data_IF_020018268668
#
_entry.id   IF_020018268668
#
_cell.length_a   1.000
_cell.length_b   1.000
_cell.length_c   1.000
_cell.angle_alpha   90.00
_cell.angle_beta   90.00
_cell.angle_gamma   90.00
#
_symmetry.space_group_name_H-M   'P 1'
#
loop_
_entity.id
_entity.type
_entity.pdbx_description
1 polymer ?
#
# COMPACT_ATOMS: atom_id res chain seq x y z
N UNK A 1 -16.39 -4.81 20.45
CA UNK A 1 -14.90 -5.58 19.66
C UNK A 1 -14.10 -4.36 19.36
N UNK A 2 -12.73 -4.21 19.37
CA UNK A 2 -12.45 -3.22 18.91
C UNK A 2 -11.99 -2.83 17.22
N UNK A 3 -11.46 -1.78 17.06
CA UNK A 3 -11.22 -1.42 15.96
C UNK A 3 -9.80 -0.43 15.60
N UNK A 4 -9.09 -1.19 14.70
CA UNK A 4 -7.88 -0.47 14.09
C UNK A 4 -8.09 0.48 12.87
N UNK A 5 -7.14 1.76 12.20
CA UNK A 5 -7.15 2.07 11.22
C UNK A 5 -6.60 1.52 10.26
N UNK A 6 -7.11 1.05 9.73
CA UNK A 6 -6.01 0.88 8.24
C UNK A 6 -6.02 1.70 7.08
N UNK A 7 -5.00 1.70 6.63
CA UNK A 7 -4.63 2.95 5.57
C UNK A 7 -3.57 2.14 4.28
N UNK A 8 -4.43 1.95 3.38
CA UNK A 8 -4.04 1.28 1.38
C UNK A 8 -4.44 2.17 0.16
N UNK A 9 -3.53 2.03 0.22
CA UNK A 9 -4.23 2.23 -1.44
C UNK A 9 -5.04 3.83 -1.53
N UNK A 10 -5.27 4.85 -0.39
CA UNK A 10 -5.65 5.43 -1.06
C UNK A 10 -6.83 5.75 -0.04
N UNK A 11 -7.29 4.15 0.73
CA UNK A 11 -8.29 3.96 1.37
C UNK A 11 -8.03 4.37 2.81
N UNK A 12 -8.58 5.04 3.44
CA UNK A 12 -8.52 4.95 5.04
C UNK A 12 -9.88 4.35 5.50
N UNK A 13 -10.45 3.15 6.28
CA UNK A 13 -11.07 2.43 7.26
C UNK A 13 -10.96 2.26 8.75
N UNK A 14 -11.29 1.96 9.69
CA UNK A 14 -11.27 1.31 10.50
C UNK A 14 -11.77 0.13 10.20
N UNK A 15 -11.62 -1.15 10.73
CA UNK A 15 -11.54 -2.21 10.73
C UNK A 15 -11.14 -3.24 11.82
N UNK A 16 -12.16 -4.43 12.56
CA UNK A 16 -12.02 -5.24 13.57
C UNK A 16 -10.07 -5.08 13.54
N UNK A 17 -9.79 -5.26 14.74
CA UNK A 17 -8.86 -5.63 15.16
C UNK A 17 -7.93 -6.77 15.12
N UNK A 18 -9.02 -7.77 15.06
CA UNK A 18 -8.68 -9.21 14.37
C UNK A 18 -8.68 -9.77 13.16
N UNK A 19 -9.57 -8.53 12.45
CA UNK A 19 -8.91 -8.33 10.78
C UNK A 19 -7.54 -8.60 10.04
N UNK A 20 -7.47 -9.65 9.28
CA UNK A 20 -6.00 -9.73 8.70
C UNK A 20 -6.09 -9.40 7.03
N UNK A 21 -4.92 -9.05 6.65
CA UNK A 21 -4.80 -8.88 5.22
C UNK A 21 -4.27 -10.41 4.46
N UNK A 22 -5.14 -10.70 3.40
CA UNK A 22 -4.85 -11.98 3.11
C UNK A 22 -4.90 -12.10 1.54
N UNK A 23 -5.10 -11.21 1.41
CA UNK A 23 -4.79 -10.94 -0.23
C UNK A 23 -5.40 -9.20 -0.78
N UNK A 24 -3.87 -8.98 -1.55
CA UNK A 24 -4.07 -7.53 -2.30
C UNK A 24 -3.43 -7.89 -3.23
N UNK A 25 -3.57 -6.33 -4.21
CA UNK A 25 -3.09 -6.18 -5.42
C UNK A 25 -3.32 -5.17 -6.62
N UNK A 26 -1.78 -4.89 -7.06
CA UNK A 26 -2.27 -3.50 -7.60
C UNK A 26 -1.57 -1.98 -7.15
N UNK A 27 -2.15 -0.86 -6.96
CA UNK A 27 -2.18 -0.01 -6.63
C UNK A 27 -3.37 1.06 -6.75
N UNK A 28 -2.77 2.42 -6.22
CA UNK A 28 -3.93 3.45 -5.74
C UNK A 28 -4.76 3.72 -7.19
N UNK A 29 -4.54 3.03 -8.59
CA UNK A 29 -5.46 3.51 -9.87
C UNK A 29 -6.20 2.81 -9.72
N UNK A 30 -5.46 1.14 -9.73
CA UNK A 30 -5.99 -0.11 -9.89
C UNK A 30 -6.15 -1.27 -8.98
N UNK A 31 -7.01 -1.93 -8.49
CA UNK A 31 -6.44 -3.01 -7.42
C UNK A 31 -7.17 -3.83 -6.80
N UNK A 32 -7.23 -4.51 -5.92
CA UNK A 32 -8.02 -5.52 -5.34
C UNK A 32 -7.32 -6.01 -3.63
N UNK A 33 -8.05 -5.96 -3.00
CA UNK A 33 -7.98 -6.04 -1.44
C UNK A 33 -8.93 -6.77 -0.58
N UNK A 34 -8.04 -8.07 0.51
CA UNK A 34 -9.24 -9.24 1.20
C UNK A 34 -8.42 -8.96 2.12
N UNK A 35 -9.75 -8.40 3.48
CA UNK A 35 -9.35 -8.72 4.52
C UNK A 35 -10.36 -9.80 5.27
N UNK A 36 -9.95 -10.45 6.08
CA UNK A 36 -10.73 -11.90 6.86
C UNK A 36 -10.70 -11.76 7.92
N UNK A 37 -11.57 -12.01 8.79
CA UNK A 37 -11.70 -12.58 10.34
C UNK A 37 -12.98 -13.41 10.02
N UNK A 38 -12.78 -14.31 11.41
CA UNK A 38 -13.77 -15.25 11.88
C UNK A 38 -14.64 -15.13 11.64
N UNK A 39 -15.95 -15.49 10.43
CA UNK A 39 -17.31 -15.53 10.33
C UNK A 39 -17.24 -13.74 9.68
N UNK A 40 -16.38 -13.09 8.87
CA UNK A 40 -16.57 -12.10 8.25
C UNK A 40 -14.94 -11.89 7.16
N UNK A 41 -15.94 -11.92 6.18
CA UNK A 41 -14.49 -11.61 5.24
C UNK A 41 -15.44 -9.83 4.20
N UNK A 42 -14.03 -9.25 4.15
CA UNK A 42 -14.46 -7.79 2.82
C UNK A 42 -13.45 -7.76 1.79
N UNK A 43 -13.94 -7.53 0.63
CA UNK A 43 -12.99 -7.15 -0.50
C UNK A 43 -13.91 -6.02 -1.08
N UNK A 44 -12.60 -5.17 -1.18
CA UNK A 44 -12.25 -3.96 -2.07
C UNK A 44 -11.80 -4.17 -3.49
N UNK A 45 -12.23 -3.84 -4.46
CA UNK A 45 -12.14 -4.10 -5.71
C UNK A 45 -11.79 -2.31 -6.60
N UNK A 46 -11.13 -2.12 -6.82
CA UNK A 46 -11.06 -0.61 -7.28
C UNK A 46 -10.81 -0.41 -8.62
N UNK A 47 -11.00 0.50 -10.14
CA UNK A 47 -10.51 0.29 -11.26
C UNK A 47 -10.52 1.88 -11.42
N UNK A 48 -9.65 2.84 -12.52
CA UNK A 48 -10.06 3.85 -12.91
C UNK A 48 -10.85 4.04 -14.03
N UNK A 49 -11.75 4.75 -14.11
CA UNK A 49 -13.05 4.95 -15.09
C UNK A 49 -12.26 6.29 -16.15
N UNK A 50 -12.45 5.65 -17.33
CA UNK A 50 -12.59 6.71 -18.46
C UNK A 50 -13.40 7.67 -18.44
N UNK A 51 -12.90 9.18 -18.02
CA UNK A 51 -14.16 10.47 -17.99
C UNK A 51 -15.56 10.64 -19.01
N UNK A 52 -14.41 9.67 -20.61
CA UNK A 52 -15.34 9.60 -22.16
C UNK A 52 -16.37 8.84 -22.06
N UNK A 53 -15.95 7.26 -20.67
CA UNK A 53 -16.70 6.59 -21.32
C UNK A 53 -17.44 5.90 -19.94
N UNK A 54 -17.69 6.88 -19.15
CA UNK A 54 -18.36 6.46 -17.74
C UNK A 54 -19.44 5.19 -17.69
N UNK A 55 -19.03 4.40 -17.27
CA UNK A 55 -19.99 3.19 -17.15
C UNK A 55 -20.77 3.51 -16.13
N UNK A 56 -22.51 3.19 -16.44
CA UNK A 56 -23.40 3.76 -15.27
C UNK A 56 -23.17 2.91 -14.66
N UNK A 57 -24.01 2.98 -12.97
CA UNK A 57 -23.65 2.06 -11.61
C UNK A 57 -24.81 0.61 -11.95
N UNK A 58 -25.60 0.82 -12.66
CA UNK A 58 -26.50 -0.25 -12.92
C UNK A 58 -25.23 -1.16 -14.13
N UNK A 59 -24.53 -0.43 -15.12
CA UNK A 59 -23.64 -1.50 -15.75
C UNK A 59 -22.49 -1.86 -15.43
N UNK A 60 -22.32 -1.37 -14.17
CA UNK A 60 -20.95 -2.23 -12.99
C UNK A 60 -21.65 -2.95 -12.63
N UNK A 61 -22.96 -2.90 -11.85
CA UNK A 61 -23.34 -3.84 -11.22
C UNK A 61 -23.62 -5.16 -12.01
N UNK A 62 -24.28 -5.39 -13.11
CA UNK A 62 -24.44 -6.12 -13.98
C UNK A 62 -23.13 -7.26 -14.42
N UNK A 63 -22.44 -6.11 -14.45
CA UNK A 63 -21.02 -6.66 -14.82
C UNK A 63 -20.51 -7.68 -13.60
N UNK A 64 -20.56 -6.93 -12.65
CA UNK A 64 -19.89 -7.42 -11.32
C UNK A 64 -20.79 -9.04 -10.90
N UNK A 65 -22.21 -9.28 -11.10
CA UNK A 65 -22.69 -9.57 -11.19
C UNK A 65 -22.41 -11.15 -11.69
N UNK A 66 -22.32 -11.39 -13.02
CA UNK A 66 -22.13 -11.82 -14.19
C UNK A 66 -20.51 -12.17 -13.90
N UNK A 67 -19.40 -11.80 -13.36
CA UNK A 67 -18.34 -11.88 -13.11
C UNK A 67 -18.28 -13.15 -11.77
N UNK A 68 -18.84 -12.65 -11.03
CA UNK A 68 -18.94 -13.49 -9.93
C UNK A 68 -19.70 -14.69 -10.02
N UNK A 69 -20.70 -14.87 -10.79
CA UNK A 69 -21.35 -15.96 -10.87
C UNK A 69 -20.70 -17.26 -12.29
N UNK A 70 -19.62 -16.25 -12.94
CA UNK A 70 -18.37 -16.92 -13.78
C UNK A 70 -17.09 -17.49 -12.63
N UNK A 71 -17.21 -17.13 -11.61
CA UNK A 71 -16.45 -16.81 -10.72
C UNK A 71 -16.54 -18.30 -9.98
N UNK A 72 -17.91 -18.39 -9.20
CA UNK A 72 -18.51 -19.42 -8.30
C UNK A 72 -18.56 -20.72 -9.43
N UNK A 73 -19.28 -21.12 -10.65
CA UNK A 73 -19.22 -21.63 -11.99
C UNK A 73 -17.98 -22.66 -12.09
N UNK A 74 -16.83 -21.84 -12.44
CA UNK A 74 -15.44 -22.16 -12.22
C UNK A 74 -14.92 -23.00 -11.25
N UNK A 75 -15.29 -22.61 -10.07
CA UNK A 75 -14.92 -23.39 -8.43
C UNK A 75 -16.02 -24.21 -8.18
N UNK A 76 -16.82 -24.09 -8.61
CA UNK A 76 -17.86 -25.16 -8.02
C UNK A 76 -18.30 -26.20 -9.12
N UNK A 77 -17.38 -26.38 -10.49
CA UNK A 77 -17.74 -27.06 -11.78
C UNK A 77 -19.03 -27.39 -12.14
N UNK A 78 -19.82 -26.28 -11.79
CA UNK A 78 -21.48 -26.45 -12.08
C UNK A 78 -22.06 -25.15 -12.29
N UNK A 79 -22.95 -24.99 -12.90
CA UNK A 79 -23.64 -23.77 -13.02
C UNK A 79 -24.46 -23.20 -11.57
N UNK A 80 -24.08 -21.99 -11.22
CA UNK A 80 -24.22 -21.12 -10.41
C UNK A 80 -25.63 -20.52 -10.07
N UNK A 81 -26.49 -20.84 -9.26
CA UNK A 81 -27.58 -19.43 -9.56
C UNK A 81 -27.27 -18.34 -8.29
N UNK A 82 -26.84 -17.31 -9.05
CA UNK A 82 -26.80 -16.04 -8.30
C UNK A 82 -27.69 -14.92 -8.26
N UNK A 83 -28.64 -15.03 -7.23
CA UNK A 83 -29.82 -13.57 -7.17
C UNK A 83 -29.71 -12.42 -6.70
N UNK A 84 -30.09 -11.26 -6.93
CA UNK A 84 -29.72 -10.13 -6.11
C UNK A 84 -31.31 -10.12 -5.17
N UNK A 85 -30.86 -10.27 -3.76
CA UNK A 85 -32.50 -10.43 -3.10
C UNK A 85 -32.82 -8.71 -2.58
N UNK A 86 -32.28 -8.18 -2.92
CA UNK A 86 -32.29 -6.13 -2.60
C UNK A 86 -31.77 -5.56 -3.58
N UNK A 87 -31.29 -4.47 -4.39
CA UNK A 87 -31.18 -3.65 -4.37
C UNK A 87 -31.68 -2.65 -4.50
N UNK A 88 -30.87 -1.09 -4.12
CA UNK A 88 -31.07 0.15 -3.49
C UNK A 88 -30.29 1.09 -4.07
N UNK A 89 -30.52 2.71 -4.01
CA UNK A 89 -29.44 3.58 -4.56
C UNK A 89 -29.42 4.15 -2.87
N UNK A 90 -28.33 4.62 -2.30
CA UNK A 90 -27.39 4.63 -0.82
C UNK A 90 -26.46 6.12 -0.77
N UNK A 91 -26.44 6.45 0.00
CA UNK A 91 -25.09 7.18 0.39
C UNK A 91 -24.23 6.91 0.84
N UNK A 92 -23.00 6.50 0.31
CA UNK A 92 -21.85 6.46 1.40
C UNK A 92 -20.87 7.38 0.90
N UNK A 93 -20.05 8.26 2.68
CA UNK A 93 -18.83 8.42 1.66
C UNK A 93 -19.08 9.62 0.90
N UNK A 94 -20.22 10.12 1.01
CA UNK A 94 -20.82 11.53 0.44
C UNK A 94 -20.25 11.13 -1.10
N UNK A 95 -20.57 10.07 -1.75
CA UNK A 95 -21.25 9.34 -2.40
C UNK A 95 -22.41 9.18 -3.39
N UNK A 96 -23.50 9.01 -4.12
CA UNK A 96 -24.05 8.55 -4.34
C UNK A 96 -23.68 6.69 -4.73
N UNK A 97 -23.97 5.98 -4.24
CA UNK A 97 -24.24 4.09 -4.21
C UNK A 97 -24.92 3.47 -4.43
N UNK A 98 -24.62 2.18 -5.49
CA UNK A 98 -25.55 1.16 -5.44
C UNK A 98 -25.39 0.40 -3.77
N UNK A 99 -26.57 -0.17 -3.66
CA UNK A 99 -26.92 -1.61 -2.42
C UNK A 99 -26.87 -2.59 -3.27
N UNK A 100 -26.36 -3.79 -3.41
CA UNK A 100 -27.22 -4.88 -3.32
C UNK A 100 -26.82 -5.61 -2.41
N UNK A 101 -27.91 -6.90 -1.83
CA UNK A 101 -27.52 -8.27 -1.23
C UNK A 101 -27.72 -9.13 -1.90
N UNK A 102 -26.50 -9.80 -2.23
CA UNK A 102 -26.35 -11.07 -3.08
C UNK A 102 -26.41 -12.18 -2.03
N UNK A 103 -27.29 -13.16 -3.01
CA UNK A 103 -27.40 -14.56 -2.52
C UNK A 103 -26.75 -15.36 -3.97
N UNK A 104 -25.68 -16.22 -3.36
CA UNK A 104 -24.67 -17.03 -4.24
C UNK A 104 -24.77 -18.37 -3.40
N UNK A 105 -25.93 -18.55 -3.06
CA UNK A 105 -26.44 -20.10 -2.29
C UNK A 105 -25.20 -20.68 -1.31
N UNK A 106 -24.25 -19.81 -0.79
CA UNK A 106 -23.53 -19.97 0.30
C UNK A 106 -24.12 -20.36 1.73
N UNK A 107 -24.96 -19.59 1.46
CA UNK A 107 -25.74 -19.16 3.06
C UNK A 107 -24.91 -17.89 3.97
N UNK A 108 -24.35 -17.74 3.53
CA UNK A 108 -23.80 -16.15 3.80
C UNK A 108 -24.60 -14.72 3.66
N UNK A 109 -24.47 -14.12 4.42
CA UNK A 109 -24.92 -12.26 3.95
C UNK A 109 -24.25 -11.66 3.17
N UNK A 110 -24.24 -11.11 1.96
CA UNK A 110 -23.38 -10.91 1.30
C UNK A 110 -23.68 -8.99 0.43
N UNK A 111 -23.68 -8.25 1.36
CA UNK A 111 -24.35 -6.62 1.01
C UNK A 111 -23.10 -6.72 0.28
N UNK A 112 -23.24 -5.99 -0.74
CA UNK A 112 -22.33 -5.10 -1.80
C UNK A 112 -22.68 -3.73 -2.27
N UNK A 113 -21.26 -2.97 -2.21
CA UNK A 113 -21.51 -1.72 -2.42
C UNK A 113 -21.04 -1.26 -3.81
N UNK A 114 -21.05 -0.34 -4.28
CA UNK A 114 -20.32 0.19 -5.20
C UNK A 114 -20.70 1.75 -5.56
N UNK A 115 -19.62 2.58 -5.68
CA UNK A 115 -19.72 3.80 -6.15
C UNK A 115 -18.72 3.87 -7.29
N UNK A 116 -18.98 5.29 -7.48
CA UNK A 116 -18.17 6.12 -8.72
C UNK A 116 -17.64 7.38 -8.02
N UNK A 117 -16.26 7.38 -7.52
CA UNK A 117 -15.09 8.27 -7.20
C UNK A 117 -14.51 9.57 -7.97
N UNK A 118 -15.42 10.62 -8.27
CA UNK A 118 -15.27 11.79 -8.98
C UNK A 118 -13.59 12.29 -8.92
N UNK A 119 -13.26 12.35 -7.51
CA UNK A 119 -11.92 12.58 -7.30
C UNK A 119 -10.91 11.71 -7.54
N UNK A 120 -10.97 10.52 -6.67
CA UNK A 120 -10.03 9.41 -7.20
C UNK A 120 -10.14 9.16 -8.91
N UNK A 121 -10.73 9.77 -9.47
CA UNK A 121 -11.45 8.98 -10.78
C UNK A 121 -11.44 7.39 -10.84
N UNK A 122 -12.22 6.93 -9.81
CA UNK A 122 -12.00 5.28 -9.80
C UNK A 122 -13.68 4.51 -9.31
N UNK A 123 -13.90 3.61 -10.44
CA UNK A 123 -15.27 2.65 -9.34
C UNK A 123 -14.51 1.86 -8.49
N UNK A 124 -15.66 2.01 -7.69
CA UNK A 124 -15.33 0.68 -5.86
C UNK A 124 -16.44 -0.02 -5.85
N UNK A 125 -16.02 -1.23 -5.47
CA UNK A 125 -16.82 -2.03 -5.26
C UNK A 125 -16.36 -2.67 -4.32
N UNK A 126 -16.94 -2.51 -3.12
CA UNK A 126 -17.30 -3.45 -1.53
C UNK A 126 -17.91 -3.99 -1.40
N UNK A 127 -17.16 -5.01 -0.76
CA UNK A 127 -18.16 -6.56 -0.79
C UNK A 127 -17.72 -7.31 0.01
N UNK A 128 -18.76 -7.67 1.43
CA UNK A 128 -19.07 -8.25 2.52
C UNK A 128 -19.46 -9.66 2.13
N UNK A 129 -19.02 -10.22 2.91
CA UNK A 129 -19.77 -11.66 3.30
C UNK A 129 -19.28 -12.71 4.63
N UNK A 130 -20.59 -12.78 5.24
CA UNK A 130 -20.62 -13.06 6.67
C UNK A 130 -21.77 -14.16 7.03
N UNK A 131 -21.40 -14.59 8.08
CA UNK A 131 -21.97 -15.74 8.44
C UNK A 131 -23.58 -15.61 9.35
N UNK A 132 -24.90 -15.79 9.19
CA UNK A 132 -25.93 -15.20 9.54
C UNK A 132 -25.78 -15.37 11.08
N UNK A 133 -24.74 -16.05 11.66
CA UNK A 133 -24.55 -16.60 13.28
C UNK A 133 -23.55 -15.19 13.69
N UNK A 134 -22.94 -14.37 12.78
CA UNK A 134 -22.45 -13.08 13.38
C UNK A 134 -23.40 -12.44 13.77
N UNK A 135 -23.92 -12.32 15.27
CA UNK A 135 -25.22 -11.00 15.45
C UNK A 135 -24.42 -10.13 15.66
N UNK A 136 -23.27 -9.31 15.23
CA UNK A 136 -22.91 -7.90 15.53
C UNK A 136 -22.53 -8.02 14.05
N UNK A 137 -22.38 -8.68 12.95
CA UNK A 137 -22.50 -8.71 11.47
C UNK A 137 -22.54 -7.31 10.54
N UNK A 138 -23.92 -7.05 10.97
CA UNK A 138 -24.61 -5.91 10.15
C UNK A 138 -23.52 -4.73 10.79
N UNK A 139 -23.63 -4.16 12.14
CA UNK A 139 -23.38 -2.90 12.87
C UNK A 139 -21.78 -2.95 12.51
N UNK A 140 -20.84 -4.33 12.61
CA UNK A 140 -19.43 -4.33 12.21
C UNK A 140 -20.00 -3.82 10.85
N UNK A 141 -20.20 -4.23 9.67
CA UNK A 141 -20.31 -3.41 8.41
C UNK A 141 -20.41 -2.20 8.56
N UNK A 142 -21.55 -1.85 9.46
CA UNK A 142 -22.12 -0.48 8.93
C UNK A 142 -20.98 0.48 10.15
N UNK A 143 -19.95 0.23 10.68
CA UNK A 143 -18.68 0.90 11.02
C UNK A 143 -17.85 0.70 10.30
N UNK A 144 -17.64 0.02 9.85
CA UNK A 144 -16.54 0.20 8.73
C UNK A 144 -17.06 1.11 7.65
N UNK A 145 -17.81 0.97 7.05
CA UNK A 145 -18.51 1.50 6.14
C UNK A 145 -18.80 2.95 6.52
N UNK A 146 -19.13 3.55 7.71
CA UNK A 146 -19.27 4.86 8.19
C UNK A 146 -17.87 5.72 8.52
N UNK A 147 -16.45 4.68 8.47
CA UNK A 147 -15.51 5.22 8.53
C UNK A 147 -14.41 5.25 7.22
N UNK A 148 -14.95 4.89 6.05
CA UNK A 148 -14.47 4.33 4.99
C UNK A 148 -14.34 5.89 4.52
N UNK A 149 -13.07 6.56 4.44
CA UNK A 149 -12.83 7.56 2.88
C UNK A 149 -12.23 6.91 1.69
N UNK A 150 -12.51 7.37 0.80
CA UNK A 150 -12.64 6.41 -0.54
C UNK A 150 -11.28 7.38 -1.30
N UNK A 151 -10.79 8.41 -1.00
CA UNK A 151 -9.73 9.56 -1.48
C UNK A 151 -8.87 10.28 -0.01
N UNK A 152 -7.54 10.17 -0.14
CA UNK A 152 -7.16 11.62 0.25
C UNK A 152 -7.43 12.96 0.13
N UNK A 153 -7.93 13.58 1.06
CA UNK A 153 -8.50 15.25 0.47
C UNK A 153 -6.73 15.98 0.61
N UNK A 154 -5.87 15.50 0.85
CA UNK A 154 -4.90 16.41 0.27
C UNK A 154 -3.21 15.36 -0.55
N UNK A 155 -2.11 16.06 -0.75
CA UNK A 155 -1.52 15.89 -1.03
C UNK A 155 -0.57 14.27 -0.53
N UNK A 156 -0.98 14.15 0.48
CA UNK A 156 -0.37 12.79 1.42
C UNK A 156 -1.25 11.69 1.39
N UNK A 157 -1.25 10.70 1.56
CA UNK A 157 -1.67 9.60 1.77
C UNK A 157 -1.47 8.70 2.91
N UNK A 158 -2.55 8.22 3.97
CA UNK A 158 -2.12 8.12 4.63
C UNK A 158 -2.19 6.13 5.01
N UNK A 159 -0.80 5.90 4.83
CA UNK A 159 -0.49 3.99 4.77
C UNK A 159 -0.32 3.73 6.40
N UNK A 160 -1.44 2.72 6.83
CA UNK A 160 -1.78 2.67 8.06
C UNK A 160 -1.87 0.54 8.03
N UNK A 161 -0.91 -0.13 7.82
CA UNK A 161 -0.47 -1.35 7.60
C UNK A 161 0.19 -1.98 8.36
N UNK A 162 0.11 -3.36 8.63
CA UNK A 162 1.24 -4.32 9.14
C UNK A 162 2.18 -3.98 10.18
N UNK A 163 1.45 -2.78 11.26
CA UNK A 163 1.92 -2.34 12.35
C UNK A 163 2.87 -1.28 11.91
N UNK A 164 2.74 -0.76 10.70
CA UNK A 164 3.53 0.77 10.32
C UNK A 164 2.49 1.51 9.96
N UNK A 165 2.69 3.01 10.05
CA UNK A 165 1.67 4.18 10.11
C UNK A 165 2.74 4.96 9.06
N UNK A 166 2.63 5.30 8.11
CA UNK A 166 3.48 6.70 7.08
C UNK A 166 2.77 7.46 6.49
N UNK A 167 3.04 8.70 5.75
CA UNK A 167 2.37 9.23 4.74
C UNK A 167 3.25 9.40 3.68
N UNK A 168 2.39 9.34 2.21
CA UNK A 168 3.23 9.43 1.29
C UNK A 168 2.52 10.23 0.11
N UNK A 169 3.31 10.94 -0.52
CA UNK A 169 2.49 11.34 -1.79
C UNK A 169 1.81 10.85 -2.90
N UNK A 170 0.87 11.30 -3.15
CA UNK A 170 -0.04 10.52 -4.28
C UNK A 170 0.90 10.12 -5.39
N UNK A 171 2.63 10.76 -5.65
CA UNK A 171 2.99 10.44 -6.95
C UNK A 171 3.96 9.06 -7.06
N UNK A 172 4.40 8.73 -5.57
CA UNK A 172 4.78 7.36 -5.40
C UNK A 172 3.64 6.74 -5.46
N UNK A 173 3.70 5.48 -6.32
CA UNK A 173 2.72 4.38 -6.73
C UNK A 173 3.36 3.13 -6.04
N UNK A 174 3.19 2.40 -5.38
CA UNK A 174 3.18 1.13 -5.37
C UNK A 174 3.62 0.20 -6.27
N UNK A 175 4.88 -0.44 -6.48
CA UNK A 175 5.36 -1.20 -7.31
C UNK A 175 5.52 -2.49 -6.82
N UNK A 176 6.35 -2.54 -6.13
CA UNK A 176 6.34 -4.02 -5.92
C UNK A 176 6.22 -4.14 -3.81
N UNK A 177 6.30 -5.24 -3.52
CA UNK A 177 5.59 -5.64 -1.85
C UNK A 177 6.12 -7.35 -2.01
N UNK A 178 6.37 -7.34 -0.29
CA UNK A 178 6.49 -8.85 -0.24
C UNK A 178 5.99 -8.93 1.09
N UNK A 179 4.77 -9.13 1.97
CA UNK A 179 4.34 -9.46 2.86
C UNK A 179 4.68 -10.93 3.31
N UNK A 180 5.65 -11.02 3.97
CA UNK A 180 6.11 -12.65 4.28
C UNK A 180 6.77 -12.60 6.37
N UNK A 181 6.54 -13.36 6.69
CA UNK A 181 6.92 -13.83 8.15
C UNK A 181 8.70 -13.51 7.89
N UNK A 182 9.42 -13.16 9.06
CA UNK A 182 11.01 -12.60 9.03
C UNK A 182 11.04 -11.48 8.14
N UNK A 183 10.57 -11.33 7.07
CA UNK A 183 11.22 -9.71 5.82
C UNK A 183 9.65 -9.44 5.24
N UNK A 184 9.01 -8.54 5.30
CA UNK A 184 8.42 -7.69 4.78
C UNK A 184 8.61 -6.42 4.16
N UNK A 185 8.62 -5.63 2.87
CA UNK A 185 8.66 -4.88 1.90
C UNK A 185 7.41 -4.12 1.23
N UNK A 186 7.84 -2.77 1.43
CA UNK A 186 6.92 -1.82 0.32
C UNK A 186 7.62 -1.02 -0.65
N UNK A 187 7.70 -1.27 -1.95
CA UNK A 187 8.87 -0.67 -2.73
C UNK A 187 7.75 0.80 -3.31
N UNK A 188 7.90 1.95 -3.25
CA UNK A 188 6.93 3.06 -4.00
C UNK A 188 7.76 3.38 -4.94
N UNK A 189 7.11 3.90 -5.97
CA UNK A 189 8.26 4.89 -7.47
C UNK A 189 7.21 5.77 -7.85
N UNK A 190 8.15 6.55 -8.19
CA UNK A 190 7.47 7.97 -9.34
C UNK A 190 8.36 8.07 -10.37
N UNK A 191 8.45 7.68 -11.43
CA UNK A 191 9.14 8.20 -12.48
C UNK A 191 8.36 9.30 -13.53
N UNK A 192 9.06 10.35 -14.15
CA UNK A 192 8.58 11.43 -15.27
C UNK A 192 9.85 11.38 -15.98
N UNK A 193 9.23 11.24 -17.45
CA UNK A 193 9.83 11.28 -18.65
C UNK A 193 10.12 12.64 -18.86
N UNK A 194 10.94 13.57 -20.37
CA UNK A 194 11.12 15.21 -20.37
C UNK A 194 11.84 14.60 -21.33
N UNK A 195 11.53 15.42 -22.71
CA UNK A 195 11.97 15.41 -24.09
C UNK A 195 13.15 14.91 -24.05
N UNK A 196 14.85 15.15 -23.02
CA UNK A 196 16.00 14.52 -22.66
C UNK A 196 16.10 13.97 -21.79
N UNK A 197 15.52 13.30 -21.34
CA UNK A 197 15.99 12.42 -19.91
C UNK A 197 14.57 11.81 -19.05
N UNK A 198 15.17 11.36 -17.78
CA UNK A 198 13.99 10.78 -17.23
C UNK A 198 14.80 11.31 -15.51
N UNK A 199 13.65 10.94 -14.44
CA UNK A 199 14.04 11.65 -13.04
C UNK A 199 12.77 10.45 -12.48
N UNK A 200 13.26 10.09 -11.58
CA UNK A 200 12.43 9.51 -10.45
C UNK A 200 13.01 9.56 -9.10
N UNK A 201 12.14 8.71 -8.50
CA UNK A 201 12.10 8.97 -6.89
C UNK A 201 11.67 7.34 -6.44
N UNK A 202 12.26 6.55 -5.56
CA UNK A 202 11.84 5.67 -5.03
C UNK A 202 12.18 5.27 -3.80
N UNK A 203 11.10 4.64 -3.13
CA UNK A 203 11.21 4.18 -1.70
C UNK A 203 10.76 2.81 -1.30
N UNK A 204 11.80 2.47 -0.23
CA UNK A 204 11.96 1.02 0.15
C UNK A 204 11.48 1.51 1.38
N UNK A 205 10.59 0.64 1.87
CA UNK A 205 10.12 0.78 3.73
C UNK A 205 9.95 -0.71 3.68
N UNK A 206 11.42 -1.43 3.96
CA UNK A 206 11.53 -2.92 4.86
C UNK A 206 11.35 -3.01 6.52
N UNK A 207 11.06 -4.15 6.61
CA UNK A 207 11.17 -4.31 8.30
C UNK A 207 11.38 -6.40 8.16
N UNK A 208 12.43 -6.15 9.25
CA UNK A 208 12.51 -8.00 9.38
C UNK A 208 12.37 -8.13 11.28
N UNK A 209 11.35 -8.97 10.95
CA UNK A 209 10.73 -9.50 12.04
C UNK A 209 11.40 -10.67 13.12
N UNK A 210 11.29 -10.56 14.73
CA UNK A 210 12.00 -11.61 15.42
C UNK A 210 13.50 -11.10 15.15
N UNK A 211 14.27 -10.21 15.63
CA UNK A 211 15.22 -9.65 14.80
C UNK A 211 16.14 -10.02 15.61
N UNK A 212 15.56 -10.01 17.68
CA UNK A 212 16.97 -10.92 18.53
C UNK A 212 17.23 -11.94 17.74
N UNK A 213 16.16 -12.86 17.44
CA UNK A 213 16.25 -14.73 17.30
C UNK A 213 16.64 -15.01 15.62
N UNK A 214 16.69 -14.00 15.13
CA UNK A 214 17.42 -14.47 13.59
C UNK A 214 18.56 -13.67 13.21
N UNK A 215 18.73 -12.80 14.04
CA UNK A 215 19.87 -11.77 13.82
C UNK A 215 20.51 -11.53 15.24
N UNK A 216 21.05 -12.45 16.13
CA UNK A 216 21.03 -12.60 17.51
C UNK A 216 22.66 -11.49 17.78
N UNK A 217 23.50 -12.11 17.11
CA UNK A 217 24.87 -11.54 16.63
C UNK A 217 25.10 -9.84 16.28
N UNK A 218 23.68 -9.49 15.34
CA UNK A 218 23.93 -8.29 15.04
C UNK A 218 22.94 -7.08 14.93
N UNK A 219 21.89 -7.54 15.95
CA UNK A 219 20.52 -6.97 15.77
C UNK A 219 20.84 -5.13 16.72
N UNK A 220 21.83 -5.52 16.85
CA UNK A 220 22.57 -4.32 18.42
C UNK A 220 23.45 -3.39 17.41
N UNK A 221 23.71 -4.20 16.78
CA UNK A 221 25.26 -3.29 15.86
C UNK A 221 24.62 -3.67 14.44
N UNK A 222 23.93 -2.47 13.78
CA UNK A 222 23.29 -2.00 12.62
C UNK A 222 24.11 -1.97 11.46
N UNK A 223 25.33 -1.90 12.03
CA UNK A 223 26.26 -1.63 10.72
C UNK A 223 26.99 -3.07 9.88
N UNK A 224 26.84 -3.91 11.27
CA UNK A 224 27.35 -5.09 11.02
C UNK A 224 26.34 -5.92 10.50
N UNK A 225 24.70 -5.89 10.57
CA UNK A 225 23.72 -6.46 10.22
C UNK A 225 23.42 -5.79 9.21
N UNK A 226 23.67 -4.81 8.63
CA UNK A 226 23.20 -4.30 6.92
C UNK A 226 24.16 -4.50 6.30
N UNK A 227 25.59 -4.52 6.32
CA UNK A 227 26.50 -5.29 5.41
C UNK A 227 26.01 -6.83 5.36
N UNK A 228 26.10 -7.61 6.45
CA UNK A 228 25.93 -9.03 6.27
C UNK A 228 24.74 -9.25 5.96
N UNK A 229 23.66 -8.93 5.92
CA UNK A 229 22.19 -9.36 5.95
C UNK A 229 21.45 -8.57 5.13
N UNK A 230 21.95 -7.53 4.72
CA UNK A 230 20.44 -6.73 3.93
C UNK A 230 21.51 -5.93 2.41
N UNK A 231 22.54 -5.50 2.95
CA UNK A 231 23.46 -4.88 1.32
C UNK A 231 23.63 -5.55 -0.01
N UNK A 232 23.91 -6.43 0.13
CA UNK A 232 23.37 -7.62 -1.19
C UNK A 232 22.24 -7.24 -1.58
N UNK A 233 20.93 -7.52 -1.06
CA UNK A 233 19.43 -7.62 -1.31
C UNK A 233 19.22 -6.31 -1.45
N UNK A 234 20.13 -4.95 -0.93
CA UNK A 234 19.28 -3.48 -1.36
C UNK A 234 19.95 -3.28 -2.81
N UNK A 235 21.25 -3.39 -3.36
CA UNK A 235 21.69 -3.26 -4.13
C UNK A 235 21.16 -4.13 -5.81
N UNK A 236 20.63 -5.42 -5.15
CA UNK A 236 19.83 -6.12 -6.16
C UNK A 236 18.46 -5.38 -6.32
N UNK A 237 17.83 -4.87 -5.33
CA UNK A 237 16.28 -3.53 -5.61
C UNK A 237 16.37 -2.29 -6.03
N UNK A 238 17.55 -1.63 -5.22
CA UNK A 238 18.49 -0.57 -5.48
C UNK A 238 19.65 -0.13 -6.79
N UNK A 239 19.66 -0.28 -8.11
CA UNK A 239 20.49 -0.47 -8.95
C UNK A 239 21.16 0.62 -8.76
N UNK A 240 22.88 1.15 -9.04
CA UNK A 240 23.51 2.09 -9.00
C UNK A 240 23.70 2.83 -7.84
N UNK A 241 23.38 2.32 -6.24
CA UNK A 241 23.32 3.03 -5.54
C UNK A 241 25.04 2.16 -4.53
N UNK A 242 25.71 3.48 -3.58
CA UNK A 242 26.60 3.22 -3.08
C UNK A 242 27.30 3.98 -1.93
N UNK A 243 27.72 3.63 -0.86
CA UNK A 243 27.22 4.71 0.19
C UNK A 243 28.70 5.50 0.72
N UNK A 244 28.85 6.21 0.91
CA UNK A 244 30.00 6.95 0.88
C UNK A 244 30.14 7.96 2.32
N UNK A 245 29.16 8.06 3.21
CA UNK A 245 28.76 8.34 4.58
C UNK A 245 28.32 7.54 5.45
N UNK A 246 28.06 7.22 6.42
CA UNK A 246 27.90 6.34 7.71
C UNK A 246 28.00 7.23 8.78
N UNK A 247 26.78 7.69 9.54
CA UNK A 247 26.71 8.18 10.73
C UNK A 247 25.79 7.83 11.71
N UNK A 248 25.39 8.00 13.12
CA UNK A 248 24.21 7.96 13.75
C UNK A 248 23.29 9.17 13.92
N UNK A 249 21.99 8.81 13.81
CA UNK A 249 20.74 9.98 13.38
C UNK A 249 20.12 9.77 14.84
N UNK A 250 19.05 10.35 15.46
CA UNK A 250 17.62 9.84 16.19
C UNK A 250 16.58 10.38 15.29
N UNK A 251 16.00 9.19 14.82
CA UNK A 251 14.68 9.39 14.09
C UNK A 251 13.90 8.54 15.09
N UNK A 252 12.96 9.17 15.36
CA UNK A 252 11.56 9.13 16.15
C UNK A 252 11.96 9.08 18.02
N UNK A 253 12.04 8.14 18.72
CA UNK A 253 13.09 7.57 19.53
C UNK A 253 14.02 6.70 19.37
N UNK A 254 14.41 6.64 17.99
CA UNK A 254 15.29 5.42 17.84
C UNK A 254 16.94 6.03 17.30
N UNK A 255 17.48 5.39 18.16
CA UNK A 255 19.05 5.62 17.18
C UNK A 255 18.79 5.09 16.05
N UNK A 256 19.19 5.56 14.67
CA UNK A 256 19.15 5.20 13.31
C UNK A 256 20.71 5.01 12.75
N UNK A 257 20.85 4.13 12.24
CA UNK A 257 22.45 4.17 11.34
C UNK A 257 21.96 5.06 9.96
N UNK A 258 22.43 5.98 10.00
CA UNK A 258 22.31 6.99 8.45
C UNK A 258 23.17 6.53 7.60
N UNK A 259 23.15 6.28 6.44
CA UNK A 259 24.20 5.44 5.33
C UNK A 259 23.08 7.08 4.25
N UNK A 260 24.07 7.85 3.34
CA UNK A 260 24.05 8.75 1.99
C UNK A 260 25.44 8.37 0.65
N UNK A 261 25.05 7.97 0.12
CA UNK A 261 25.56 8.59 -0.95
C UNK A 261 25.38 8.78 -2.63
N UNK A 262 26.35 9.35 -3.43
CA UNK A 262 26.29 9.80 -4.71
C UNK A 262 26.76 9.27 -5.82
N UNK A 263 26.44 8.71 -6.32
CA UNK A 263 26.61 7.71 -7.55
C UNK A 263 26.05 8.08 -8.95
N UNK A 264 27.65 8.46 -9.69
CA UNK A 264 27.49 8.54 -11.11
C UNK A 264 27.87 7.81 -12.07
N UNK A 265 26.67 6.70 -12.95
CA UNK A 265 27.05 6.47 -13.89
C UNK A 265 26.75 6.50 -15.53
N UNK A 266 27.07 5.87 -16.24
CA UNK A 266 26.45 5.62 -17.74
C UNK A 266 28.04 6.81 -18.42
N UNK A 267 27.96 6.18 -19.69
CA UNK A 267 28.85 7.16 -20.73
C UNK A 267 28.15 7.63 -21.94
N UNK A 268 27.14 7.49 -22.78
CA UNK A 268 26.35 8.41 -23.40
C UNK A 268 24.82 9.02 -22.81
N UNK A 269 24.22 7.95 -22.08
CA UNK A 269 23.48 8.44 -20.93
C UNK A 269 23.99 8.38 -19.86
N UNK A 270 24.14 9.41 -19.07
CA UNK A 270 24.74 9.23 -17.71
C UNK A 270 23.42 9.88 -16.92
N UNK A 271 23.54 8.77 -15.99
CA UNK A 271 22.61 8.71 -14.68
C UNK A 271 24.02 9.24 -13.43
N UNK A 272 22.78 10.25 -12.83
CA UNK A 272 23.18 10.36 -11.26
C UNK A 272 21.93 9.74 -10.52
N UNK A 273 22.37 9.30 -9.23
CA UNK A 273 22.21 8.85 -8.28
C UNK A 273 21.75 9.01 -6.87
N UNK A 274 21.28 9.42 -6.14
CA UNK A 274 21.72 10.22 -4.80
C UNK A 274 20.56 8.70 -4.06
N UNK A 275 21.20 8.20 -2.92
CA UNK A 275 20.79 7.46 -2.05
C UNK A 275 20.72 7.88 -0.69
N UNK A 276 19.97 7.49 0.23
CA UNK A 276 19.82 7.44 1.62
C UNK A 276 19.16 6.03 2.17
N UNK A 277 19.65 5.89 2.75
CA UNK A 277 19.36 4.43 4.05
C UNK A 277 19.10 4.76 5.29
N UNK A 278 18.10 5.08 5.91
CA UNK A 278 17.56 5.08 7.70
C UNK A 278 17.36 3.49 8.24
N UNK A 279 18.38 2.93 8.89
CA UNK A 279 18.08 1.69 9.50
C UNK A 279 18.19 1.72 11.16
N UNK A 280 17.25 1.05 11.88
CA UNK A 280 17.14 1.07 12.86
C UNK A 280 16.53 -0.52 13.72
N UNK A 281 16.56 -0.53 15.12
CA UNK A 281 16.23 -1.84 15.54
C UNK A 281 15.25 -1.11 16.82
N UNK A 282 13.56 -1.86 17.01
CA UNK A 282 12.91 -1.25 17.44
C UNK A 282 12.64 -2.39 18.46
N UNK A 283 12.87 -1.97 19.66
CA UNK A 283 12.88 -3.25 21.15
C UNK A 283 11.27 -3.76 21.30
N UNK A 284 10.23 -2.60 20.85
CA UNK A 284 8.81 -3.02 21.47
C UNK A 284 7.95 -3.79 20.37
N UNK A 285 8.60 -3.66 18.68
CA UNK A 285 8.35 -4.86 17.94
C UNK A 285 8.98 -6.08 17.49
N UNK A 286 10.35 -5.76 18.17
CA UNK A 286 11.59 -6.68 18.19
C UNK A 286 11.42 -6.70 16.23
N UNK A 287 11.32 -5.53 15.49
CA UNK A 287 11.93 -5.51 13.96
C UNK A 287 13.08 -4.35 14.01
N UNK A 288 14.07 -4.93 12.82
CA UNK A 288 14.51 -3.74 12.42
C UNK A 288 13.92 -3.54 11.21
N UNK A 289 14.04 -2.08 11.31
CA UNK A 289 13.24 -1.14 10.25
C UNK A 289 14.44 -1.08 9.24
N UNK A 290 14.18 -0.72 7.36
CA UNK A 290 15.41 -0.21 6.62
C UNK A 290 14.23 1.01 5.61
N UNK A 291 14.44 2.12 6.06
CA UNK A 291 13.78 2.89 4.80
C UNK A 291 14.99 3.65 3.97
N UNK A 292 15.14 3.33 2.85
CA UNK A 292 15.68 3.22 1.57
C UNK A 292 14.72 4.27 0.73
N UNK A 293 15.27 5.75 0.67
CA UNK A 293 15.10 6.83 -0.55
C UNK A 293 16.29 6.57 -1.30
N UNK A 294 15.88 6.24 -2.84
CA UNK A 294 16.91 7.03 -3.76
C UNK A 294 16.12 7.63 -4.73
N UNK A 295 16.70 9.18 -5.08
CA UNK A 295 16.43 9.84 -6.41
C UNK A 295 17.54 9.54 -7.12
N UNK A 296 16.74 9.75 -8.75
CA UNK A 296 18.01 10.08 -9.66
C UNK A 296 17.36 10.75 -10.47
N UNK A 297 18.54 11.22 -11.65
CA UNK A 297 18.19 11.97 -12.56
C UNK A 297 19.04 11.43 -14.26
N UNK A 298 18.62 10.86 -15.00
CA UNK A 298 19.78 10.30 -16.31
C UNK A 298 18.78 11.24 -17.17
N UNK A 299 20.24 11.78 -17.92
CA UNK A 299 20.09 12.81 -19.12
C UNK A 299 21.06 12.05 -20.17
N UNK A 300 21.62 12.71 -21.25
CA UNK A 300 22.42 12.61 -22.25
C UNK A 300 23.64 12.81 -21.54
N UNK A 301 25.36 13.01 -21.98
CA UNK A 301 26.41 13.23 -21.51
C UNK A 301 25.97 14.72 -21.38
N UNK A 302 25.92 15.49 -22.63
CA UNK A 302 25.83 16.79 -23.19
C UNK A 302 24.81 18.10 -21.91
N UNK A 303 24.06 17.25 -21.22
CA UNK A 303 23.14 18.29 -20.59
C UNK A 303 23.56 18.24 -18.92
N UNK A 304 23.40 19.31 -18.66
CA UNK A 304 23.71 19.55 -16.73
C UNK A 304 22.48 18.48 -15.98
N UNK A 305 22.81 17.78 -15.19
CA UNK A 305 22.37 16.82 -14.09
C UNK A 305 22.67 17.36 -12.89
N UNK A 306 21.56 17.89 -12.49
CA UNK A 306 21.88 18.05 -10.83
C UNK A 306 20.30 17.64 -10.01
N UNK A 307 20.93 16.93 -8.65
CA UNK A 307 19.56 16.80 -8.32
C UNK A 307 19.96 17.54 -6.63
N UNK A 308 18.91 18.11 -6.36
CA UNK A 308 18.88 19.38 -5.49
C UNK A 308 19.07 18.30 -3.78
N UNK A 309 20.20 18.11 -3.30
CA UNK A 309 20.07 17.74 -2.33
C UNK A 309 19.30 17.99 -1.14
N UNK A 310 19.08 19.14 -1.01
CA UNK A 310 18.20 19.78 0.02
C UNK A 310 16.89 19.54 0.30
N UNK A 311 16.17 19.55 -1.29
CA UNK A 311 14.69 19.18 -1.38
C UNK A 311 14.79 18.06 -1.74
N UNK A 312 15.57 17.09 -1.72
CA UNK A 312 15.64 15.44 -1.56
C UNK A 312 15.42 15.42 0.26
N UNK A 313 15.95 15.71 0.97
CA UNK A 313 16.23 15.93 2.59
C UNK A 313 14.90 16.22 2.76
N UNK A 314 14.13 17.31 2.47
CA UNK A 314 12.89 17.86 2.69
C UNK A 314 11.93 16.97 2.89
N UNK A 315 11.74 16.09 1.32
CA UNK A 315 10.78 15.52 0.65
C UNK A 315 10.99 13.98 2.06
N UNK A 316 12.10 13.48 2.20
CA UNK A 316 12.46 12.41 2.64
C UNK A 316 11.83 12.64 4.48
N UNK A 317 12.28 13.84 4.90
CA UNK A 317 11.90 14.26 6.41
C UNK A 317 10.60 14.24 6.18
N UNK A 318 9.88 14.69 5.76
CA UNK A 318 8.67 15.04 5.39
C UNK A 318 7.47 13.42 5.62
N UNK A 319 8.39 12.88 4.89
CA UNK A 319 7.71 11.07 4.97
C UNK A 319 8.26 10.37 6.62
N UNK A 320 9.55 10.68 6.86
CA UNK A 320 9.81 10.15 8.22
C UNK A 320 9.15 10.82 9.43
N UNK A 321 8.51 12.05 9.36
CA UNK A 321 8.05 12.85 10.71
C UNK A 321 6.39 11.96 10.71
N UNK A 322 5.99 11.36 9.85
CA UNK A 322 4.69 10.60 9.94
C UNK A 322 5.10 9.62 10.12
N UNK A 323 6.16 8.98 10.01
CA UNK A 323 6.26 7.57 10.39
C UNK A 323 6.25 6.94 11.49
N UNK A 324 5.62 5.73 11.95
CA UNK A 324 5.49 5.05 13.20
C UNK A 324 5.55 4.23 12.98
N UNK A 325 6.73 3.41 13.92
CA UNK A 325 7.17 1.73 13.68
C UNK A 325 6.22 0.63 14.69
N UNK A 326 5.60 1.55 15.45
CA UNK A 326 4.71 0.76 15.86
C UNK A 326 3.00 1.58 16.04
N UNK A 327 1.69 1.00 16.08
CA UNK A 327 0.57 1.69 16.28
C UNK A 327 0.31 1.58 17.78
#
# INVERSE_FOLDING_TARGET
MKFKELGWNGFLLQIPEEMRLTTEGGNINSGYLKLEMENLIMEIKWDVFDPKKIKSLAEVSSSFIENLKKTLEKRAKKKVDVKVKTMENIFISSHNARFMVIDSGTGLREPTYMWICDKSKRIIILHFAFSPLMEEGEETVGRILSSLKCHAEGDLIPWSALNIRFNLPLSLLLSERKIAVGRTYLIFRDQKYFTFGEAGRSLSIEYFSMANILFEDTYKDLDTWFQKNYWKDLKKTHKNIDFQSSESRRIMRHNALYKHGVVKSGIFTRKTTLCKNLTWYCSRSNRIYSVTYTSYISRPFFLKRSINEDEEEKFLQDILSSFKCHL
#
